data_IF_778401821925
#
_entry.id   IF_778401821925
#
_cell.length_a   1.000
_cell.length_b   1.000
_cell.length_c   1.000
_cell.angle_alpha   90.00
_cell.angle_beta   90.00
_cell.angle_gamma   90.00
#
_symmetry.space_group_name_H-M   'P 1'
#
loop_
_entity.id
_entity.type
_entity.pdbx_description
1 polymer ?
#
# COMPACT_ATOMS: atom_id res chain seq x y z
N UNK A 1 8.08 -40.53 -6.12
CA UNK A 1 9.38 -39.79 -6.37
C UNK A 1 9.87 -38.75 -5.63
N UNK A 2 10.87 -38.71 -4.69
CA UNK A 2 11.30 -37.35 -4.05
C UNK A 2 11.84 -36.38 -4.61
N UNK A 3 11.56 -35.26 -4.93
CA UNK A 3 12.09 -34.52 -5.68
C UNK A 3 12.91 -33.54 -5.28
N UNK A 4 13.27 -33.09 -3.84
CA UNK A 4 14.80 -32.87 -3.22
C UNK A 4 14.78 -33.51 -1.94
N UNK A 5 16.09 -33.71 -1.50
CA UNK A 5 16.33 -33.92 0.14
C UNK A 5 17.81 -33.11 0.57
N UNK A 6 16.57 -32.42 2.05
CA UNK A 6 17.36 -32.08 2.49
C UNK A 6 18.39 -32.13 3.91
N UNK A 7 20.14 -32.20 3.50
CA UNK A 7 20.69 -32.69 4.62
C UNK A 7 20.95 -31.78 5.31
N UNK A 8 21.35 -32.01 6.48
CA UNK A 8 22.62 -31.25 7.47
C UNK A 8 23.74 -31.69 7.92
N UNK A 9 24.37 -31.08 7.66
CA UNK A 9 26.00 -31.28 7.31
C UNK A 9 26.33 -31.39 9.13
N UNK A 10 26.95 -31.85 9.78
CA UNK A 10 28.02 -32.01 10.82
C UNK A 10 29.09 -32.12 10.48
N UNK A 11 30.25 -31.47 10.44
CA UNK A 11 31.89 -31.71 10.71
C UNK A 11 32.20 -31.95 9.38
N UNK A 12 31.11 -31.94 8.12
CA UNK A 12 31.51 -32.36 6.70
C UNK A 12 31.67 -31.52 5.91
N UNK A 13 32.35 -30.87 4.95
CA UNK A 13 32.67 -29.63 4.11
C UNK A 13 31.57 -29.89 3.04
N UNK A 14 30.92 -28.47 1.90
CA UNK A 14 29.63 -29.15 0.68
C UNK A 14 30.54 -29.12 -0.32
N UNK A 15 31.63 -28.65 0.03
CA UNK A 15 32.79 -29.85 -1.36
C UNK A 15 32.69 -31.39 -1.80
N UNK A 16 32.60 -32.03 -0.36
CA UNK A 16 32.75 -33.36 -0.20
C UNK A 16 31.30 -33.96 -1.11
N UNK A 17 30.34 -33.30 -0.36
CA UNK A 17 29.08 -33.59 -0.78
C UNK A 17 28.71 -33.40 -2.53
N UNK A 18 29.58 -32.52 -2.91
CA UNK A 18 29.54 -31.33 -4.26
C UNK A 18 30.27 -32.77 -5.18
N UNK A 19 31.47 -33.13 -4.93
CA UNK A 19 32.07 -34.34 -5.64
C UNK A 19 31.30 -35.64 -5.76
N UNK A 20 30.73 -36.04 -4.25
CA UNK A 20 30.01 -37.34 -4.43
C UNK A 20 28.94 -37.58 -5.58
N UNK A 21 27.88 -36.24 -5.49
CA UNK A 21 26.86 -36.56 -6.71
C UNK A 21 27.44 -35.76 -7.82
N UNK A 22 28.69 -35.29 -8.42
CA UNK A 22 29.58 -35.17 -9.64
C UNK A 22 30.31 -36.54 -10.04
N UNK A 23 30.08 -37.45 -8.99
CA UNK A 23 31.00 -38.92 -9.11
C UNK A 23 29.91 -39.91 -9.55
N UNK A 24 28.75 -39.67 -8.87
CA UNK A 24 27.50 -40.38 -9.17
C UNK A 24 26.47 -39.84 -10.14
N UNK A 25 26.77 -40.11 -11.24
CA UNK A 25 25.62 -39.48 -12.32
C UNK A 25 24.74 -40.73 -12.65
N UNK A 26 24.46 -41.45 -12.05
CA UNK A 26 23.45 -42.73 -11.69
C UNK A 26 21.95 -42.20 -11.10
N UNK A 27 22.78 -41.52 -9.89
CA UNK A 27 21.34 -40.68 -9.57
C UNK A 27 20.80 -39.77 -9.88
N UNK A 28 21.67 -38.85 -11.05
CA UNK A 28 20.94 -37.45 -11.17
C UNK A 28 20.92 -36.44 -10.16
N UNK A 29 21.36 -36.77 -9.28
CA UNK A 29 21.04 -35.42 -7.78
C UNK A 29 22.20 -34.55 -8.08
N UNK A 30 22.18 -32.96 -8.18
CA UNK A 30 22.94 -31.71 -7.98
C UNK A 30 23.14 -31.66 -6.57
N UNK A 31 23.88 -31.57 -5.97
CA UNK A 31 24.12 -30.51 -4.96
C UNK A 31 24.25 -28.97 -4.82
N UNK A 32 23.42 -28.33 -3.56
CA UNK A 32 23.33 -27.12 -4.39
C UNK A 32 23.01 -26.51 -2.48
N UNK A 33 23.89 -25.36 -2.35
CA UNK A 33 24.26 -24.53 -1.17
C UNK A 33 22.80 -24.36 -0.84
N UNK A 34 22.32 -24.40 0.69
CA UNK A 34 20.83 -23.65 0.78
C UNK A 34 20.96 -22.21 0.52
N UNK A 35 21.59 -21.21 0.68
CA UNK A 35 21.64 -19.76 0.35
C UNK A 35 21.70 -19.86 -0.87
N UNK A 36 22.48 -20.75 -1.81
CA UNK A 36 22.71 -20.59 -3.07
C UNK A 36 21.22 -20.83 -3.77
N UNK A 37 20.84 -21.54 -3.33
CA UNK A 37 19.14 -22.08 -3.91
C UNK A 37 18.43 -20.88 -3.44
N UNK A 38 18.27 -20.80 -2.10
CA UNK A 38 17.31 -19.29 -1.73
C UNK A 38 17.74 -17.78 -2.54
N UNK A 39 18.88 -17.91 -3.14
CA UNK A 39 19.10 -16.48 -3.52
C UNK A 39 18.57 -16.90 -4.97
N UNK A 40 18.61 -18.08 -5.43
CA UNK A 40 18.46 -18.16 -6.95
C UNK A 40 16.67 -18.09 -7.10
N UNK A 41 15.96 -18.86 -5.93
CA UNK A 41 14.36 -18.49 -5.85
C UNK A 41 14.22 -16.91 -6.01
N UNK A 42 14.65 -16.10 -4.96
CA UNK A 42 14.77 -14.48 -4.55
C UNK A 42 14.48 -14.21 -5.95
N UNK A 43 16.01 -14.22 -6.84
CA UNK A 43 16.11 -13.69 -8.37
C UNK A 43 14.98 -14.22 -9.19
N UNK A 44 13.95 -15.20 -9.41
CA UNK A 44 12.95 -15.85 -9.95
C UNK A 44 11.79 -14.64 -9.65
N UNK A 45 11.77 -14.32 -8.42
CA UNK A 45 10.27 -13.93 -7.57
C UNK A 45 10.62 -11.98 -7.90
N UNK A 46 12.19 -12.14 -7.84
CA UNK A 46 12.30 -10.10 -8.13
C UNK A 46 11.49 -9.43 -9.19
N UNK A 47 11.26 -10.59 -10.60
CA UNK A 47 10.22 -9.89 -11.71
C UNK A 47 8.86 -9.37 -11.02
N UNK A 48 8.25 -10.42 -10.65
CA UNK A 48 7.21 -10.81 -9.51
C UNK A 48 7.07 -9.29 -9.03
N UNK A 49 8.03 -9.52 -7.83
CA UNK A 49 7.70 -7.88 -6.45
C UNK A 49 8.29 -6.53 -7.40
N UNK A 50 8.46 -6.44 -8.41
CA UNK A 50 8.95 -5.40 -8.97
C UNK A 50 7.59 -5.22 -9.60
N UNK A 51 6.82 -5.83 -10.60
CA UNK A 51 5.83 -5.63 -11.31
C UNK A 51 4.56 -5.22 -10.03
N UNK A 52 4.62 -6.05 -9.08
CA UNK A 52 3.40 -5.20 -7.83
C UNK A 52 3.56 -4.32 -7.68
N UNK A 53 4.95 -4.12 -6.88
CA UNK A 53 5.75 -2.59 -6.89
C UNK A 53 4.88 -1.41 -8.08
N UNK A 54 4.73 -1.71 -9.02
CA UNK A 54 4.53 -0.38 -10.14
C UNK A 54 3.16 -0.68 -10.55
N UNK A 55 2.69 -1.96 -10.83
CA UNK A 55 1.12 -1.85 -10.06
C UNK A 55 0.45 -1.01 -9.27
N UNK A 56 1.15 -1.37 -7.73
CA UNK A 56 0.28 -0.32 -6.56
C UNK A 56 0.62 0.75 -6.39
N UNK A 57 1.93 1.14 -7.05
CA UNK A 57 2.28 2.29 -7.46
C UNK A 57 1.61 3.37 -8.22
N UNK A 58 0.99 3.07 -9.51
CA UNK A 58 0.55 3.45 -10.32
C UNK A 58 -1.55 3.59 -10.50
N UNK A 59 -1.64 2.73 -9.58
CA UNK A 59 -3.40 2.10 -8.49
C UNK A 59 -3.20 3.42 -7.99
N UNK A 60 -2.15 3.64 -6.66
CA UNK A 60 -2.03 4.73 -5.55
C UNK A 60 -1.85 5.87 -6.26
N UNK A 61 -1.33 6.38 -7.14
CA UNK A 61 -1.10 7.96 -8.17
C UNK A 61 -2.63 7.93 -8.81
N UNK A 62 -3.23 7.30 -9.29
CA UNK A 62 -4.69 6.93 -9.50
C UNK A 62 -5.71 7.63 -8.63
N UNK A 63 -5.40 6.61 -7.58
CA UNK A 63 -6.44 6.68 -6.42
C UNK A 63 -6.10 8.09 -5.36
N UNK A 64 -5.06 8.69 -5.13
CA UNK A 64 -4.56 10.62 -4.86
C UNK A 64 -5.10 11.28 -6.07
N UNK A 65 -4.94 11.10 -6.90
CA UNK A 65 -5.77 12.10 -8.27
C UNK A 65 -7.17 12.32 -8.08
N UNK A 66 -7.90 11.15 -8.16
CA UNK A 66 -9.33 10.76 -8.31
C UNK A 66 -9.99 11.71 -6.67
N UNK A 67 -9.33 11.15 -5.68
CA UNK A 67 -9.22 12.10 -4.36
C UNK A 67 -9.01 13.55 -4.75
N UNK A 68 -8.11 13.75 -4.75
CA UNK A 68 -7.99 15.27 -5.03
C UNK A 68 -9.14 16.20 -5.58
N UNK A 69 -8.95 15.49 -7.27
CA UNK A 69 -10.24 15.79 -7.57
C UNK A 69 -11.75 16.01 -6.96
N UNK A 70 -12.13 14.64 -6.54
CA UNK A 70 -13.01 15.11 -5.91
C UNK A 70 -13.17 15.87 -4.89
N UNK A 71 -12.21 16.27 -3.72
CA UNK A 71 -12.04 16.97 -2.68
C UNK A 71 -12.19 18.53 -3.14
N UNK A 72 -11.55 18.88 -4.54
CA UNK A 72 -11.63 20.10 -4.99
C UNK A 72 -13.38 20.62 -5.66
N UNK A 73 -13.84 19.42 -6.45
CA UNK A 73 -15.49 19.30 -6.68
C UNK A 73 -16.01 19.44 -5.31
N UNK A 74 -15.76 19.04 -4.54
CA UNK A 74 -17.15 18.95 -2.86
C UNK A 74 -16.56 20.69 -2.07
N UNK A 75 -15.42 20.91 -1.76
CA UNK A 75 -15.10 22.46 -1.31
C UNK A 75 -15.07 23.39 -2.46
N UNK A 76 -15.35 23.04 -3.61
CA UNK A 76 -15.64 24.14 -4.53
C UNK A 76 -17.58 24.49 -4.10
N UNK A 77 -18.16 23.37 -4.29
CA UNK A 77 -19.22 23.81 -3.88
C UNK A 77 -19.44 24.68 -2.79
N UNK A 78 -18.51 24.60 -1.82
CA UNK A 78 -19.18 25.21 -0.26
C UNK A 78 -18.37 25.93 -0.34
N UNK A 79 -17.71 26.81 -1.20
CA UNK A 79 -17.42 28.31 -1.05
C UNK A 79 -17.87 29.37 -0.75
N UNK A 80 -19.42 29.19 -1.03
CA UNK A 80 -20.60 30.38 -0.64
C UNK A 80 -20.99 30.19 1.12
N UNK A 81 -20.98 28.88 1.41
CA UNK A 81 -20.61 28.55 2.83
C UNK A 81 -20.03 28.97 3.42
N UNK A 82 -18.52 28.84 3.40
CA UNK A 82 -17.34 28.73 4.00
C UNK A 82 -16.96 30.74 3.64
N UNK A 83 -17.64 31.62 2.56
CA UNK A 83 -17.93 33.31 2.96
C UNK A 83 -18.63 33.44 3.68
N UNK A 84 -20.11 33.04 3.93
CA UNK A 84 -21.17 33.14 4.92
C UNK A 84 -20.53 32.74 6.52
N UNK A 85 -19.97 31.54 6.76
CA UNK A 85 -18.99 31.79 7.80
C UNK A 85 -18.32 32.69 8.41
N UNK A 86 -17.41 32.98 7.04
CA UNK A 86 -16.50 33.79 7.77
C UNK A 86 -17.23 35.53 8.43
N UNK A 87 -18.08 35.59 7.28
CA UNK A 87 -18.66 37.20 7.32
C UNK A 87 -19.56 36.79 8.74
N UNK A 88 -20.13 36.12 9.25
CA UNK A 88 -20.06 35.96 10.74
C UNK A 88 -19.29 36.09 11.86
N UNK A 89 -17.58 35.81 11.24
CA UNK A 89 -16.58 36.18 12.08
C UNK A 89 -16.01 34.81 12.39
N UNK A 90 -16.29 33.98 12.22
CA UNK A 90 -15.59 32.48 12.08
C UNK A 90 -14.23 32.92 11.25
N UNK A 91 -12.73 32.47 11.99
CA UNK A 91 -11.71 32.53 11.25
C UNK A 91 -10.96 31.41 10.05
N UNK A 92 -10.66 31.91 9.45
CA UNK A 92 -9.82 30.94 8.39
C UNK A 92 -9.71 29.75 8.69
N UNK A 93 -8.63 29.71 9.78
CA UNK A 93 -7.90 28.63 10.60
C UNK A 93 -8.73 27.79 11.03
N UNK A 94 -10.12 28.11 11.66
CA UNK A 94 -11.01 27.19 12.04
C UNK A 94 -12.11 26.66 11.12
N UNK A 95 -12.17 27.58 9.94
CA UNK A 95 -13.06 26.74 9.06
C UNK A 95 -11.47 26.06 8.20
N UNK A 96 -10.68 25.74 8.00
CA UNK A 96 -9.22 24.95 7.58
C UNK A 96 -9.51 23.43 8.53
N UNK A 97 -9.48 24.00 9.81
CA UNK A 97 -8.94 22.68 10.49
C UNK A 97 -10.90 21.78 10.64
N UNK A 98 -11.69 22.55 10.71
CA UNK A 98 -13.50 21.96 10.27
C UNK A 98 -13.04 20.98 8.85
N UNK A 99 -12.33 21.32 7.67
CA UNK A 99 -12.70 20.92 6.21
C UNK A 99 -11.09 19.40 6.59
N UNK A 100 -10.23 19.78 7.39
CA UNK A 100 -9.44 19.01 7.54
C UNK A 100 -10.12 17.49 8.32
N UNK A 101 -11.12 17.91 9.64
CA UNK A 101 -11.74 17.03 10.66
C UNK A 101 -13.01 16.04 9.62
N UNK A 102 -13.39 16.57 8.52
CA UNK A 102 -14.50 16.17 8.13
C UNK A 102 -13.38 15.13 6.80
N UNK A 103 -12.60 15.37 6.15
CA UNK A 103 -11.35 14.96 5.08
C UNK A 103 -11.27 13.67 6.30
N UNK A 104 -10.68 13.94 7.16
CA UNK A 104 -10.15 12.76 7.84
C UNK A 104 -10.85 11.98 8.57
N UNK A 105 -12.00 11.69 8.70
CA UNK A 105 -13.05 11.14 9.29
C UNK A 105 -13.66 10.56 7.83
N UNK A 106 -13.57 11.17 6.68
CA UNK A 106 -14.07 10.60 5.46
C UNK A 106 -12.90 9.45 5.09
N UNK A 107 -11.87 9.71 5.33
CA UNK A 107 -10.57 8.79 4.72
C UNK A 107 -10.80 8.09 6.08
N UNK A 108 -10.95 8.03 7.53
CA UNK A 108 -10.69 6.61 8.08
C UNK A 108 -11.43 5.96 8.01
N UNK A 109 -12.84 5.81 7.50
CA UNK A 109 -14.10 5.43 7.34
C UNK A 109 -13.59 4.45 5.88
N UNK A 110 -13.17 5.36 5.24
CA UNK A 110 -12.98 4.74 3.69
C UNK A 110 -11.64 3.47 4.33
N UNK A 111 -10.77 3.92 4.75
CA UNK A 111 -9.86 2.83 5.24
C UNK A 111 -10.13 1.80 5.83
N UNK A 112 -10.99 2.08 6.85
CA UNK A 112 -11.74 1.03 8.08
C UNK A 112 -12.69 0.10 6.75
N UNK A 113 -12.98 0.20 5.89
CA UNK A 113 -13.96 -0.59 5.00
C UNK A 113 -12.95 -0.84 3.88
N UNK A 114 -11.94 -0.79 3.71
CA UNK A 114 -11.14 -1.49 2.91
C UNK A 114 -10.84 -2.51 3.61
N UNK A 115 -10.14 -2.16 4.99
CA UNK A 115 -9.01 -3.23 5.38
C UNK A 115 -10.64 -4.04 5.85
N UNK A 116 -11.86 -4.20 6.01
CA UNK A 116 -12.77 -5.14 6.07
C UNK A 116 -13.15 -5.82 4.95
N UNK A 117 -12.82 -5.11 3.77
CA UNK A 117 -13.05 -6.02 2.68
C UNK A 117 -11.86 -6.96 2.19
N UNK A 118 -10.70 -6.47 2.62
CA UNK A 118 -9.34 -7.30 2.34
C UNK A 118 -9.11 -8.49 3.29
N UNK A 119 -9.40 -7.90 4.62
CA UNK A 119 -9.60 -9.35 5.91
C UNK A 119 -10.54 -10.41 5.27
N UNK A 120 -11.79 -9.82 4.83
CA UNK A 120 -12.87 -10.93 4.36
C UNK A 120 -12.38 -11.47 2.79
N UNK A 121 -11.75 -11.01 1.71
CA UNK A 121 -11.50 -11.68 0.90
C UNK A 121 -9.86 -11.60 1.15
N UNK A 122 -9.11 -11.75 1.46
CA UNK A 122 -7.64 -12.01 1.41
C UNK A 122 -6.70 -12.77 2.43
N UNK A 123 -7.57 -12.63 3.69
CA UNK A 123 -6.85 -13.07 5.00
C UNK A 123 -6.78 -14.83 4.49
N UNK A 124 -6.07 -15.15 4.60
CA UNK A 124 -5.96 -16.94 5.25
C UNK A 124 -6.05 -17.49 3.55
N UNK A 125 -6.35 -17.03 2.99
CA UNK A 125 -6.05 -17.21 1.42
C UNK A 125 -4.94 -17.58 0.56
N UNK A 126 -4.63 -19.19 0.59
CA UNK A 126 -3.24 -19.69 -0.18
C UNK A 126 -3.33 -19.41 -1.77
N UNK A 127 -2.02 -19.28 -2.47
CA UNK A 127 -2.06 -18.65 -3.75
C UNK A 127 -1.47 -19.26 -4.45
N UNK A 128 -1.62 -20.68 -5.17
CA UNK A 128 -0.74 -21.17 -5.46
C UNK A 128 0.18 -20.83 -6.75
N UNK A 129 1.48 -21.39 -6.83
CA UNK A 129 2.44 -20.59 -7.69
C UNK A 129 3.21 -22.20 -7.78
N UNK A 130 3.54 -22.28 -9.26
CA UNK A 130 4.44 -23.22 -9.82
C UNK A 130 5.68 -23.77 -9.01
N UNK A 131 6.26 -23.07 -8.24
CA UNK A 131 7.39 -23.54 -7.10
C UNK A 131 6.80 -23.29 -5.70
N UNK A 132 5.48 -23.27 -5.31
CA UNK A 132 5.26 -23.41 -3.87
C UNK A 132 3.99 -22.59 -3.65
N UNK A 133 3.51 -22.58 -2.59
CA UNK A 133 2.02 -21.89 -2.06
C UNK A 133 2.41 -20.47 -1.61
N UNK A 134 1.85 -19.34 -1.07
CA UNK A 134 1.74 -18.35 -1.20
C UNK A 134 0.79 -18.14 0.37
N UNK A 135 0.67 -17.99 1.81
CA UNK A 135 -0.23 -17.96 2.57
C UNK A 135 -0.44 -16.17 2.30
N UNK A 136 -1.38 -15.55 2.03
CA UNK A 136 -1.80 -13.88 2.27
C UNK A 136 -2.35 -13.79 3.75
N UNK A 137 -1.14 -13.22 4.42
CA UNK A 137 -1.87 -12.77 5.91
C UNK A 137 -1.87 -11.47 5.94
N UNK A 138 -3.05 -10.76 6.66
CA UNK A 138 -2.74 -9.45 7.10
C UNK A 138 -2.05 -8.99 8.28
N UNK A 139 -0.62 -9.00 8.15
CA UNK A 139 0.15 -8.86 9.23
C UNK A 139 -0.31 -6.84 10.13
N UNK A 140 0.09 -7.00 11.27
CA UNK A 140 -0.14 -5.56 11.95
C UNK A 140 0.23 -4.30 11.03
N UNK A 141 1.40 -5.32 10.50
CA UNK A 141 2.36 -3.69 9.62
C UNK A 141 1.49 -3.37 8.57
N UNK A 142 1.05 -4.33 8.16
CA UNK A 142 -0.16 -3.87 6.53
C UNK A 142 -0.90 -2.85 7.32
N UNK A 143 -1.97 -3.32 8.74
CA UNK A 143 -2.72 -2.39 9.08
C UNK A 143 -2.07 -0.77 9.70
N UNK A 144 -1.10 -1.11 10.00
CA UNK A 144 -0.64 0.52 10.86
C UNK A 144 -0.20 1.24 9.38
N UNK A 145 0.74 0.51 8.56
CA UNK A 145 0.95 1.07 7.16
C UNK A 145 -0.17 1.87 6.18
N UNK A 146 -1.66 1.21 6.17
CA UNK A 146 -2.82 1.55 6.01
C UNK A 146 -3.12 2.68 6.59
N UNK A 147 -3.67 2.58 7.80
CA UNK A 147 -3.99 3.60 8.56
C UNK A 147 -2.82 4.90 8.38
N UNK A 148 -1.84 4.72 8.78
CA UNK A 148 -0.84 6.01 8.59
C UNK A 148 -0.94 6.53 7.22
N UNK A 149 -1.33 5.92 5.97
CA UNK A 149 -1.69 6.64 4.51
C UNK A 149 -2.89 6.81 5.02
N UNK A 150 -3.99 6.49 4.96
CA UNK A 150 -5.15 7.18 5.20
C UNK A 150 -4.98 8.23 6.40
N UNK A 151 -4.41 8.17 7.31
CA UNK A 151 -4.13 9.67 8.31
C UNK A 151 -3.37 11.05 7.11
N UNK A 152 -2.99 10.83 6.42
CA UNK A 152 -1.28 11.23 5.30
C UNK A 152 -2.63 12.20 4.89
N UNK A 153 -3.22 11.14 4.13
CA UNK A 153 -3.72 11.69 2.62
C UNK A 153 -5.28 12.58 2.80
N UNK A 154 -5.72 12.04 4.50
CA UNK A 154 -6.71 12.88 5.19
C UNK A 154 -6.69 14.35 5.08
N UNK A 155 -5.23 14.33 5.72
CA UNK A 155 -4.59 15.33 6.54
C UNK A 155 -3.69 16.74 5.16
N UNK A 156 -2.59 15.75 4.87
CA UNK A 156 -1.69 16.38 3.67
C UNK A 156 -2.53 16.51 2.26
N UNK A 157 -3.50 15.62 2.04
CA UNK A 157 -4.24 15.20 0.59
C UNK A 157 -5.16 16.73 0.52
N UNK A 158 -5.97 16.83 1.89
CA UNK A 158 -6.75 17.94 2.15
C UNK A 158 -6.57 19.65 2.32
N UNK A 159 -5.44 19.84 2.69
CA UNK A 159 -4.52 21.10 2.74
C UNK A 159 -4.94 21.87 1.14
N UNK A 160 -4.08 21.41 0.18
CA UNK A 160 -4.29 22.24 -0.75
C UNK A 160 -5.78 22.86 -1.23
N UNK A 161 -6.70 21.63 -2.19
CA UNK A 161 -8.32 22.22 -1.85
C UNK A 161 -8.62 23.30 -0.79
N UNK A 162 -8.64 22.84 0.56
CA UNK A 162 -9.57 23.54 1.42
C UNK A 162 -8.73 24.84 1.83
N UNK A 163 -6.94 25.30 1.32
CA UNK A 163 -6.86 26.64 1.35
C UNK A 163 -7.31 27.45 0.11
N UNK A 164 -7.33 26.82 -0.91
CA UNK A 164 -7.54 27.43 -2.31
C UNK A 164 -9.17 27.37 -1.95
N UNK A 165 -9.96 26.90 -1.46
CA UNK A 165 -11.75 27.23 -1.07
C UNK A 165 -11.11 28.80 -0.42
N UNK A 166 -10.94 28.56 0.43
CA UNK A 166 -10.66 29.78 1.68
C UNK A 166 -9.92 30.85 1.18
N UNK A 167 -9.33 30.73 -0.14
CA UNK A 167 -8.80 31.96 -0.45
C UNK A 167 -9.04 33.10 -1.31
N UNK A 168 -10.44 32.97 -1.75
CA UNK A 168 -11.38 34.07 -2.22
C UNK A 168 -11.78 34.91 -1.28
N UNK A 169 -11.78 36.42 -1.85
CA UNK A 169 -11.96 37.32 -1.26
C UNK A 169 -13.51 37.24 -1.04
N UNK A 170 -14.33 37.84 0.22
CA UNK A 170 -15.60 37.68 1.02
C UNK A 170 -16.49 38.11 0.15
N UNK A 171 -16.13 39.05 -0.64
CA UNK A 171 -17.46 39.93 -1.84
C UNK A 171 -17.48 38.99 -3.27
N UNK A 172 -16.35 38.94 -3.69
CA UNK A 172 -15.79 37.53 -4.69
C UNK A 172 -16.90 36.26 -4.41
N UNK A 173 -16.34 35.83 -3.23
CA UNK A 173 -17.45 34.19 -2.80
C UNK A 173 -18.33 34.14 -2.89
N UNK A 174 -19.23 35.57 -2.39
CA UNK A 174 -21.05 35.33 -2.28
C UNK A 174 -21.37 35.85 -3.59
N UNK A 175 -20.46 36.27 -4.61
CA UNK A 175 -21.08 36.06 -5.87
C UNK A 175 -20.81 35.31 -6.60
N UNK A 176 -20.19 34.29 -6.36
CA UNK A 176 -20.12 32.93 -7.19
C UNK A 176 -21.30 31.98 -7.58
N UNK A 177 -21.78 32.12 -8.57
CA UNK A 177 -23.17 31.82 -8.68
C UNK A 177 -22.93 30.18 -9.37
#
# INVERSE_FOLDING_TARGET
>A
TLSAITIRMNDAEFDDVQVFTLQRNDLELAAIQEDTYYSKLGIFYQPIKMMTWVTAALVSAGAIFGGLNTLYAAFASRIREMATLQSIGYTRVALLISLVQESLLATLTGTLIAFLIAYFLLDGRTVPFSIGTFTLSMSPMVILTGLMTGVLLGTLGTLPPAIRCLSPSLPKALRSS
#
